data_IF_318633349242
#
_entry.id   IF_318633349242
#
_cell.length_a   1.000
_cell.length_b   1.000
_cell.length_c   1.000
_cell.angle_alpha   90.00
_cell.angle_beta   90.00
_cell.angle_gamma   90.00
#
_symmetry.space_group_name_H-M   'P 1'
#
loop_
_entity.id
_entity.type
_entity.pdbx_description
1 polymer ?
#
# COMPACT_ATOMS: atom_id res chain seq x y z
N UNK A 1 6.84 20.09 0.51
CA UNK A 1 7.19 18.94 0.47
C UNK A 1 5.91 17.51 0.05
N UNK A 2 4.65 17.95 -0.30
CA UNK A 2 3.41 16.98 -0.55
C UNK A 2 3.90 17.12 -2.60
N UNK A 3 3.73 18.38 -2.73
CA UNK A 3 3.74 18.06 -4.44
C UNK A 3 4.89 17.22 -5.04
N UNK A 4 6.12 17.32 -4.42
CA UNK A 4 7.59 16.35 -4.92
C UNK A 4 6.75 14.79 -4.50
N UNK A 5 6.38 14.51 -3.52
CA UNK A 5 5.74 13.38 -3.23
C UNK A 5 4.67 13.07 -4.29
N UNK A 6 3.62 13.90 -4.81
CA UNK A 6 2.43 13.74 -5.43
C UNK A 6 3.36 13.57 -7.09
N UNK A 7 4.39 14.03 -7.83
CA UNK A 7 5.01 13.87 -9.03
C UNK A 7 5.33 12.33 -8.92
N UNK A 8 6.10 12.32 -7.60
CA UNK A 8 6.51 10.94 -7.79
C UNK A 8 5.75 9.65 -7.70
N UNK A 9 5.00 9.91 -7.12
CA UNK A 9 3.85 8.37 -7.17
C UNK A 9 3.16 8.71 -8.63
N UNK A 10 3.32 9.34 -9.35
CA UNK A 10 2.56 10.10 -10.86
C UNK A 10 3.98 9.29 -11.58
N UNK A 11 4.92 9.22 -11.98
CA UNK A 11 6.29 9.05 -12.11
C UNK A 11 6.81 7.64 -11.96
N UNK A 12 6.39 6.94 -10.35
CA UNK A 12 6.93 5.84 -9.96
C UNK A 12 5.48 4.95 -9.27
N UNK A 13 4.75 4.56 -10.49
CA UNK A 13 3.67 4.04 -9.68
C UNK A 13 3.76 3.13 -9.01
N UNK A 14 4.25 2.22 -9.36
CA UNK A 14 5.00 0.81 -8.36
C UNK A 14 5.82 0.62 -7.83
N UNK A 15 6.70 1.95 -7.02
CA UNK A 15 7.20 2.35 -5.98
C UNK A 15 6.60 2.23 -5.02
N UNK A 16 5.81 3.48 -5.50
CA UNK A 16 4.53 4.23 -4.39
C UNK A 16 3.75 2.94 -3.57
N UNK A 17 3.31 1.89 -4.95
CA UNK A 17 2.64 0.68 -4.09
C UNK A 17 3.71 -0.20 -2.67
N UNK A 18 5.19 -0.17 -3.23
CA UNK A 18 5.66 -1.34 -2.46
C UNK A 18 5.99 -0.37 -1.12
N UNK A 19 6.27 1.05 -1.11
CA UNK A 19 6.10 1.25 -0.29
C UNK A 19 4.75 1.81 0.63
N UNK A 20 3.77 1.79 0.32
CA UNK A 20 2.91 2.46 1.10
C UNK A 20 2.35 0.36 1.66
N UNK A 21 2.71 -0.11 0.77
CA UNK A 21 2.70 -1.93 1.28
C UNK A 21 3.25 -1.84 2.83
N UNK A 22 4.58 -1.57 2.29
CA UNK A 22 5.49 -1.83 3.28
C UNK A 22 5.29 -1.08 5.00
N UNK A 23 4.87 0.36 5.01
CA UNK A 23 4.31 0.78 6.05
C UNK A 23 3.60 0.61 6.73
N UNK A 24 2.31 0.43 5.87
CA UNK A 24 0.87 -0.78 5.66
C UNK A 24 1.09 -1.62 6.87
N UNK A 25 2.10 -2.75 6.47
CA UNK A 25 2.27 -4.27 7.28
C UNK A 25 2.94 -3.62 8.69
N UNK A 26 3.85 -2.62 8.46
CA UNK A 26 4.34 -2.37 10.23
C UNK A 26 3.30 -1.74 10.71
N UNK A 27 2.45 -1.01 10.53
CA UNK A 27 1.51 -0.19 10.98
C UNK A 27 0.52 -1.73 11.21
N UNK A 28 -0.01 -2.57 10.77
CA UNK A 28 -0.77 -3.15 10.90
C UNK A 28 -0.47 -4.69 11.82
N UNK A 29 1.07 -5.06 11.55
CA UNK A 29 1.69 -5.86 12.81
C UNK A 29 1.21 -5.14 13.94
N UNK A 30 2.48 -3.75 13.96
CA UNK A 30 2.41 -2.98 15.24
C UNK A 30 0.96 -2.32 15.92
N UNK A 31 -0.42 -2.29 15.76
CA UNK A 31 -1.34 -2.26 15.71
C UNK A 31 -1.96 -3.56 16.86
N UNK A 32 -1.55 -4.76 15.53
CA UNK A 32 -1.76 -6.14 16.59
C UNK A 32 -1.07 -6.53 17.64
N UNK A 33 -0.20 -6.31 17.26
CA UNK A 33 0.69 -6.40 18.08
C UNK A 33 0.50 -5.61 19.97
N UNK A 34 0.38 -4.47 19.63
CA UNK A 34 -0.40 -3.75 20.96
C UNK A 34 -1.49 -4.54 21.48
N UNK A 35 -2.45 -4.57 20.69
CA UNK A 35 -3.81 -4.81 21.17
C UNK A 35 -3.82 -6.44 21.80
N UNK A 36 -3.37 -7.15 21.04
CA UNK A 36 -3.32 -8.57 21.09
C UNK A 36 -2.30 -9.36 21.85
N UNK A 37 -0.90 -8.44 22.21
CA UNK A 37 0.34 -8.76 22.68
C UNK A 37 0.85 -10.45 21.96
N UNK A 38 0.25 -10.59 20.82
CA UNK A 38 0.72 -11.79 19.88
C UNK A 38 0.30 -11.73 18.36
N UNK A 39 1.11 -12.56 17.69
CA UNK A 39 1.09 -12.14 16.47
C UNK A 39 0.21 -12.66 15.73
N UNK A 40 -1.27 -12.73 15.17
CA UNK A 40 -2.08 -13.32 14.55
C UNK A 40 -1.96 -13.10 13.27
N UNK A 41 -1.76 -14.70 12.71
CA UNK A 41 -1.65 -15.07 11.26
C UNK A 41 -2.67 -13.98 10.64
N UNK A 42 -3.90 -13.73 11.16
CA UNK A 42 -4.84 -13.13 10.05
C UNK A 42 -4.41 -11.68 9.72
N UNK A 43 -3.76 -11.32 10.19
CA UNK A 43 -3.06 -10.03 9.52
C UNK A 43 -2.40 -10.06 8.62
N UNK A 44 -1.91 -11.40 7.63
CA UNK A 44 -1.48 -11.56 7.00
C UNK A 44 -2.47 -11.36 5.54
N UNK A 45 -3.23 -12.58 6.20
CA UNK A 45 -4.39 -12.81 4.71
C UNK A 45 -5.42 -11.07 4.48
N UNK A 46 -5.23 -10.10 5.29
CA UNK A 46 -5.68 -8.77 5.07
C UNK A 46 -4.88 -7.85 4.09
N UNK A 47 -3.55 -8.26 4.88
CA UNK A 47 -2.31 -7.60 4.32
C UNK A 47 -2.09 -7.60 2.62
N UNK A 48 -2.23 -9.09 2.59
CA UNK A 48 -2.55 -9.78 0.77
C UNK A 48 -3.40 -9.32 0.32
N UNK A 49 -4.76 -9.46 0.72
CA UNK A 49 -6.29 -8.98 -0.03
C UNK A 49 -5.67 -7.12 -0.12
N UNK A 50 -4.97 -6.26 0.78
CA UNK A 50 -4.61 -5.25 0.47
C UNK A 50 -4.19 -4.67 -0.23
N UNK A 51 -3.05 -5.62 -0.82
CA UNK A 51 -2.27 -5.36 -1.33
C UNK A 51 -2.35 -5.61 -2.89
N UNK A 52 -3.15 -6.82 -3.15
CA UNK A 52 -4.11 -7.04 -4.53
C UNK A 52 -4.96 -5.87 -5.13
N UNK A 53 -5.70 -5.52 -3.81
CA UNK A 53 -6.53 -3.89 -4.09
C UNK A 53 -5.80 -2.78 -4.39
N UNK A 54 -4.72 -2.22 -3.78
CA UNK A 54 -3.50 -1.83 -4.15
C UNK A 54 -3.03 -1.86 -5.67
N UNK A 55 -2.31 -2.47 -5.79
CA UNK A 55 -2.01 -3.23 -7.37
C UNK A 55 -3.26 -3.02 -8.19
N UNK A 56 -4.32 -3.66 -7.95
CA UNK A 56 -5.61 -2.81 -9.23
C UNK A 56 -5.50 -1.64 -9.37
N UNK A 57 -5.74 -1.19 -8.25
CA UNK A 57 -6.08 0.43 -8.07
C UNK A 57 -4.49 1.41 -9.16
N UNK A 58 -3.58 1.20 -8.45
CA UNK A 58 -2.73 1.74 -9.47
C UNK A 58 -2.73 0.89 -10.71
N UNK A 59 -3.40 -0.27 -11.08
CA UNK A 59 -2.75 -0.51 -12.88
C UNK A 59 -4.25 0.01 -13.56
N UNK A 60 -5.21 0.34 -12.47
CA UNK A 60 -6.46 1.20 -12.83
C UNK A 60 -6.25 2.56 -13.16
N UNK A 61 -5.56 3.19 -11.97
CA UNK A 61 -4.94 4.36 -12.14
C UNK A 61 -3.47 4.75 -13.70
N UNK A 62 -3.08 4.44 -13.91
CA UNK A 62 -2.25 4.23 -15.10
C UNK A 62 -2.76 3.99 -16.08
N UNK A 63 -3.93 3.31 -16.21
CA UNK A 63 -4.48 2.92 -17.66
C UNK A 63 -5.28 4.76 -17.81
N UNK A 64 -5.75 5.39 -16.52
CA UNK A 64 -6.77 6.04 -16.75
C UNK A 64 -5.57 7.29 -17.15
N UNK A 65 -4.63 7.61 -16.87
CA UNK A 65 -3.46 8.39 -17.19
C UNK A 65 -2.89 8.27 -18.46
N UNK A 66 -3.00 7.20 -18.76
CA UNK A 66 -2.25 7.04 -20.43
C UNK A 66 -3.34 7.92 -21.69
N UNK A 67 -4.37 7.83 -20.92
CA UNK A 67 -5.62 8.80 -22.10
C UNK A 67 -5.34 9.84 -21.76
N UNK A 68 -4.16 10.57 -21.45
CA UNK A 68 -4.36 12.26 -21.18
C UNK A 68 -3.27 13.06 -22.02
#
# INVERSE_FOLDING_TARGET
>A
MYKKWLNFTKYHPYWTVIISVIVGSFIGIGIEFIINGDFIGSGLYTTIILTMVLLLSTRWQVRRNKGK
#
